data_IF_408297292612
#
_entry.id   IF_408297292612
#
_cell.length_a   1.000
_cell.length_b   1.000
_cell.length_c   1.000
_cell.angle_alpha   90.00
_cell.angle_beta   90.00
_cell.angle_gamma   90.00
#
_symmetry.space_group_name_H-M   'P 1'
#
loop_
_entity.id
_entity.type
_entity.pdbx_description
1 polymer ?
#
# COMPACT_ATOMS: atom_id res chain seq x y z
N UNK A 1 -18.79 8.38 16.51
CA UNK A 1 -17.24 7.29 15.93
C UNK A 1 -16.64 8.10 15.11
N UNK A 2 -15.02 7.24 16.17
CA UNK A 2 -13.81 8.26 16.22
C UNK A 2 -13.15 8.01 14.75
N UNK A 3 -13.29 9.36 14.20
CA UNK A 3 -12.12 9.22 12.65
C UNK A 3 -10.85 8.87 12.60
N UNK A 4 -10.26 8.59 11.82
CA UNK A 4 -9.08 7.75 12.03
C UNK A 4 -8.49 7.28 10.63
N UNK A 5 -7.75 8.36 10.18
CA UNK A 5 -6.83 8.16 9.23
C UNK A 5 -5.75 6.71 9.14
N UNK A 6 -5.71 6.27 7.85
CA UNK A 6 -4.25 5.48 7.51
C UNK A 6 -3.43 5.73 6.73
N UNK A 7 -2.21 5.70 7.21
CA UNK A 7 -0.68 6.07 6.75
C UNK A 7 0.19 4.78 6.35
N UNK A 8 0.31 4.96 4.70
CA UNK A 8 0.53 3.20 4.55
C UNK A 8 2.75 3.89 3.68
N UNK A 9 3.03 3.47 4.64
CA UNK A 9 4.96 3.29 4.23
C UNK A 9 5.11 2.62 3.51
N UNK A 10 4.98 3.17 2.16
CA UNK A 10 5.69 2.75 0.68
C UNK A 10 7.12 3.14 0.39
N UNK A 11 7.66 3.85 0.99
CA UNK A 11 9.09 4.16 0.16
C UNK A 11 10.13 3.79 0.30
N UNK A 12 9.83 2.71 0.56
CA UNK A 12 11.12 1.27 0.67
C UNK A 12 11.91 1.57 -0.87
N UNK A 13 13.01 1.32 -0.78
CA UNK A 13 13.89 1.27 -2.29
C UNK A 13 13.84 -0.22 -2.46
N UNK A 14 13.35 -1.22 -1.99
CA UNK A 14 13.32 -2.93 -2.38
C UNK A 14 14.40 -3.66 -2.74
N UNK A 15 15.80 -3.01 -2.22
CA UNK A 15 16.75 -4.34 -3.00
C UNK A 15 16.33 -5.58 -3.52
N UNK A 16 16.07 -6.34 -2.37
CA UNK A 16 15.98 -7.31 -2.51
C UNK A 16 15.42 -7.98 -3.38
N UNK A 17 14.75 -7.38 -4.13
CA UNK A 17 13.49 -7.73 -5.21
C UNK A 17 14.30 -7.98 -6.14
N UNK A 18 15.33 -7.74 -6.27
CA UNK A 18 16.30 -7.77 -7.34
C UNK A 18 15.49 -7.01 -9.12
N UNK A 19 14.76 -5.95 -8.21
CA UNK A 19 13.70 -5.60 -9.57
C UNK A 19 13.88 -4.07 -10.24
N UNK A 20 13.78 -3.55 -10.86
CA UNK A 20 13.88 -1.78 -11.52
C UNK A 20 12.44 -1.42 -11.01
N UNK A 21 11.30 -2.70 -10.84
CA UNK A 21 9.97 -2.09 -10.06
C UNK A 21 9.85 -1.97 -8.80
N UNK A 22 9.34 -1.04 -8.15
CA UNK A 22 9.24 -0.20 -6.81
C UNK A 22 8.55 -2.37 -6.48
N UNK A 23 9.28 -2.69 -5.00
CA UNK A 23 8.10 -3.42 -4.45
C UNK A 23 6.96 -3.38 -4.20
N UNK A 24 6.25 -2.43 -4.32
CA UNK A 24 5.11 -1.96 -3.61
C UNK A 24 4.60 -1.82 -5.12
N UNK A 25 4.66 -2.04 -6.25
CA UNK A 25 4.04 -2.62 -7.31
C UNK A 25 3.94 -3.44 -8.20
N UNK A 26 4.54 -4.95 -7.34
CA UNK A 26 4.45 -6.07 -7.93
C UNK A 26 3.47 -6.65 -7.31
N UNK A 27 2.74 -7.50 -8.39
CA UNK A 27 1.60 -7.52 -8.19
C UNK A 27 1.50 -9.49 -7.95
N UNK A 28 0.41 -9.46 -7.04
CA UNK A 28 0.19 -10.75 -6.74
C UNK A 28 -1.84 -11.09 -7.38
N UNK A 29 -1.80 -12.42 -8.06
CA UNK A 29 -2.95 -12.89 -8.60
C UNK A 29 -3.19 -11.46 -9.45
N UNK A 30 -2.39 -10.47 -10.10
CA UNK A 30 -2.61 -9.39 -10.90
C UNK A 30 -2.99 -8.04 -10.47
N UNK A 31 -3.04 -8.66 -9.22
CA UNK A 31 -3.24 -6.89 -8.08
C UNK A 31 -1.86 -5.92 -7.25
N UNK A 32 -1.55 -5.07 -7.53
CA UNK A 32 -0.12 -4.91 -7.00
C UNK A 32 -0.42 -4.76 -5.57
N UNK A 33 0.64 -5.17 -4.91
CA UNK A 33 0.44 -5.51 -3.36
C UNK A 33 0.09 -3.84 -2.38
N UNK A 34 0.42 -3.05 -2.98
CA UNK A 34 -0.48 -1.87 -2.67
C UNK A 34 -1.55 -1.35 -2.48
N UNK A 35 -2.50 -2.15 -3.51
CA UNK A 35 -3.86 -1.86 -4.10
C UNK A 35 -4.12 -2.67 -2.28
N UNK A 36 -3.85 -3.98 -1.91
CA UNK A 36 -4.17 -4.28 -1.44
C UNK A 36 -4.55 -4.39 0.26
N UNK A 37 -3.27 -3.66 0.66
CA UNK A 37 -3.24 -2.85 1.93
C UNK A 37 -4.74 -1.60 1.61
N UNK A 38 -4.41 -0.70 1.00
CA UNK A 38 -4.94 0.22 0.68
C UNK A 38 -6.45 -0.40 0.39
N UNK A 39 -7.05 -1.17 -0.11
CA UNK A 39 -8.23 -1.95 -0.58
C UNK A 39 -8.85 -2.05 1.13
N UNK A 40 -8.21 -2.77 1.95
CA UNK A 40 -8.40 -3.12 3.68
C UNK A 40 -8.27 -2.11 4.22
N UNK A 41 -7.46 -0.88 4.19
CA UNK A 41 -8.03 0.58 5.32
C UNK A 41 -9.24 1.02 4.36
N UNK A 42 -9.54 1.17 3.57
CA UNK A 42 -10.94 1.51 2.82
C UNK A 42 -12.07 0.88 3.56
N UNK A 43 -12.12 -0.44 3.29
CA UNK A 43 -13.23 -1.74 3.78
C UNK A 43 -12.82 -1.30 5.53
N UNK A 44 -12.20 -1.39 6.09
CA UNK A 44 -12.17 -0.88 7.91
C UNK A 44 -12.74 0.67 7.98
N UNK A 45 -12.92 1.40 6.90
CA UNK A 45 -13.68 2.46 7.17
C UNK A 45 -12.53 3.77 7.81
N UNK A 46 -11.82 3.19 7.12
CA UNK A 46 -10.57 4.23 7.49
C UNK A 46 -10.62 5.26 5.94
N UNK A 47 -10.18 6.70 6.74
CA UNK A 47 -10.37 7.97 6.18
C UNK A 47 -9.79 9.13 6.66
N UNK A 48 -8.91 9.53 5.91
CA UNK A 48 -8.29 9.31 4.95
C UNK A 48 -7.26 8.48 4.69
N UNK A 49 -7.16 7.53 3.47
CA UNK A 49 -6.30 6.45 3.19
C UNK A 49 -4.89 6.97 2.28
N UNK A 50 -3.49 7.28 2.74
CA UNK A 50 -2.41 8.16 2.18
C UNK A 50 -1.26 6.50 2.48
N UNK A 51 -1.07 7.11 0.99
CA UNK A 51 0.48 6.25 0.63
C UNK A 51 1.64 6.77 0.54
N UNK A 52 2.50 7.04 1.44
CA UNK A 52 4.06 7.33 1.03
C UNK A 52 4.64 7.05 0.63
N UNK A 53 5.44 7.31 -0.69
CA UNK A 53 6.64 7.18 -1.74
C UNK A 53 7.85 7.28 -1.67
#
# INVERSE_FOLDING_TARGET
>A
MKRAAAVILAAGKGKRMHSSRPKVLHELAGKPLVQYVAEAALAAGLAPVVVVI
#
